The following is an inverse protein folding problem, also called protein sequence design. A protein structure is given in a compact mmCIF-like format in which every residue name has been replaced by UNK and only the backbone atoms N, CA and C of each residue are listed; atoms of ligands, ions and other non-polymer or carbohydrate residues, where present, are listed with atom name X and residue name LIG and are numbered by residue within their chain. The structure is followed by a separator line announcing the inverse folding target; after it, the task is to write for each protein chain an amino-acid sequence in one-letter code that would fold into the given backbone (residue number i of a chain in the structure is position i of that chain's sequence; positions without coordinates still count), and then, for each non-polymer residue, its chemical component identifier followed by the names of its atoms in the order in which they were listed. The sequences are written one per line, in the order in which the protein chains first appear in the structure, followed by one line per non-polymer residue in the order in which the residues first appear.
data_IF_300431208324
#
_entry.id   IF_300431208324
#
_cell.length_a   1.000
_cell.length_b   1.000
_cell.length_c   1.000
_cell.angle_alpha   90.00
_cell.angle_beta   90.00
_cell.angle_gamma   90.00
#
_symmetry.space_group_name_H-M   'P 1'
#
loop_
_entity.id
_entity.type
_entity.pdbx_description
1 polymer ?
#
# COMPACT_ATOMS: atom_id res chain seq x y z
N UNK A 1 15.34 -15.60 -16.51
CA UNK A 1 15.36 -15.58 -15.33
C UNK A 1 14.62 -14.69 -13.98
N UNK A 2 15.45 -15.23 -12.85
CA UNK A 2 14.85 -14.08 -11.52
C UNK A 2 14.95 -12.57 -11.67
N UNK A 3 15.77 -11.77 -12.13
CA UNK A 3 15.84 -10.87 -12.34
C UNK A 3 15.09 -10.21 -13.63
N UNK A 4 14.41 -10.90 -14.74
CA UNK A 4 13.66 -10.68 -15.80
C UNK A 4 12.30 -10.24 -14.85
N UNK A 5 12.30 -11.35 -14.13
CA UNK A 5 10.76 -11.44 -13.31
C UNK A 5 10.56 -10.54 -12.19
N UNK A 6 11.11 -10.12 -11.49
CA UNK A 6 11.25 -9.05 -11.02
C UNK A 6 11.07 -7.62 -11.34
N UNK A 7 11.89 -7.31 -12.24
CA UNK A 7 11.66 -6.49 -13.41
C UNK A 7 10.65 -5.92 -13.81
N UNK A 8 9.73 -7.09 -14.16
CA UNK A 8 8.29 -6.95 -14.84
C UNK A 8 7.38 -6.57 -13.92
N UNK A 9 7.36 -6.78 -12.56
CA UNK A 9 6.52 -6.41 -11.39
C UNK A 9 5.60 -7.11 -11.15
N UNK A 10 5.61 -8.15 -12.24
CA UNK A 10 4.45 -9.33 -12.27
C UNK A 10 3.30 -9.43 -11.25
N UNK A 11 4.57 -9.95 -9.93
CA UNK A 11 3.96 -10.83 -8.39
C UNK A 11 3.28 -9.28 -7.97
N UNK A 12 4.19 -7.99 -7.95
CA UNK A 12 3.47 -7.23 -7.30
C UNK A 12 1.87 -6.65 -7.98
N UNK A 13 1.55 -6.90 -9.10
CA UNK A 13 0.66 -6.44 -9.84
C UNK A 13 -0.30 -7.83 -9.71
N UNK A 14 0.10 -8.64 -9.52
CA UNK A 14 -1.05 -9.80 -9.28
C UNK A 14 -1.58 -9.68 -7.63
N UNK A 15 -0.65 -9.19 -6.48
CA UNK A 15 -1.07 -8.96 -5.26
C UNK A 15 -2.16 -7.52 -5.26
N UNK A 16 -1.76 -6.67 -6.17
CA UNK A 16 -2.53 -5.62 -6.03
C UNK A 16 -4.05 -5.87 -6.89
N UNK A 17 -3.77 -7.16 -7.74
CA UNK A 17 -5.46 -7.35 -8.02
C UNK A 17 -6.26 -8.18 -7.07
N UNK A 18 -5.14 -9.11 -6.33
CA UNK A 18 -5.99 -9.94 -5.48
C UNK A 18 -6.07 -9.10 -4.20
N UNK A 19 -5.65 -7.81 -3.65
CA UNK A 19 -6.34 -7.02 -2.61
C UNK A 19 -7.47 -6.31 -3.05
N UNK A 20 -8.07 -6.05 -4.66
CA UNK A 20 -9.02 -5.26 -4.91
C UNK A 20 -9.68 -6.56 -5.23
N UNK A 21 -9.58 -7.50 -5.64
CA UNK A 21 -10.85 -8.84 -5.59
C UNK A 21 -11.18 -9.01 -4.08
N UNK A 22 -10.41 -9.13 -2.91
CA UNK A 22 -10.72 -9.35 -1.70
C UNK A 22 -11.98 -8.12 -1.17
N UNK A 23 -11.44 -6.90 -1.39
CA UNK A 23 -12.73 -5.44 -1.49
C UNK A 23 -13.79 -5.56 -1.91
N UNK A 24 -14.14 -6.02 -3.15
CA UNK A 24 -14.88 -6.94 -4.19
C UNK A 24 -16.09 -8.01 -3.23
N UNK A 25 -15.23 -8.72 -3.26
CA UNK A 25 -15.80 -9.82 -2.18
C UNK A 25 -16.27 -9.76 -1.04
N UNK A 26 -16.09 -8.71 -0.09
CA UNK A 26 -16.30 -8.45 1.27
C UNK A 26 -17.45 -6.82 0.93
N UNK A 27 -18.26 -6.47 -0.51
CA UNK A 27 -19.30 -5.58 -1.10
C UNK A 27 -18.62 -4.05 -1.50
N UNK A 28 -17.40 -4.09 -0.74
CA UNK A 28 -16.90 -2.74 -1.84
C UNK A 28 -17.31 -2.77 -3.08
N UNK A 29 -18.39 -1.37 -3.35
CA UNK A 29 -18.32 -1.03 -4.62
C UNK A 29 -17.16 -1.06 -5.71
N UNK A 30 -17.00 -1.37 -6.63
CA UNK A 30 -15.84 -1.30 -7.72
C UNK A 30 -15.91 0.20 -8.25
N UNK A 31 -16.57 0.98 -8.27
CA UNK A 31 -16.14 2.66 -8.02
C UNK A 31 -15.72 2.75 -7.26
N UNK A 32 -15.59 2.64 -6.04
CA UNK A 32 -14.59 2.90 -4.73
C UNK A 32 -13.43 2.47 -4.93
N UNK A 33 -13.15 2.00 -5.69
CA UNK A 33 -11.65 1.02 -6.03
C UNK A 33 -10.72 2.29 -6.31
N UNK A 34 -9.87 2.46 -6.16
CA UNK A 34 -8.45 3.19 -7.16
C UNK A 34 -6.95 2.54 -6.69
N UNK A 35 -6.16 2.49 -8.05
CA UNK A 35 -6.79 2.66 -9.23
C UNK A 35 -7.82 1.66 -9.72
N UNK A 36 -8.46 1.80 -10.65
CA UNK A 36 -9.31 0.77 -11.27
C UNK A 36 -9.16 -0.32 -11.25
N UNK A 37 -10.29 -0.98 -11.61
CA UNK A 37 -10.12 -2.89 -11.71
C UNK A 37 -9.51 -3.37 -13.44
N UNK A 38 -8.63 -4.10 -13.47
CA UNK A 38 -8.16 -4.08 -14.64
C UNK A 38 -9.53 -4.61 -15.69
N UNK A 39 -9.28 -4.67 -16.75
CA UNK A 39 -10.37 -5.13 -18.00
C UNK A 39 -11.04 -6.55 -17.89
N UNK A 40 -10.48 -7.48 -17.20
CA UNK A 40 -11.17 -8.75 -16.53
C UNK A 40 -11.98 -8.64 -15.70
N UNK A 41 -11.58 -7.59 -14.56
CA UNK A 41 -12.53 -7.23 -13.07
C UNK A 41 -13.34 -6.50 -13.48
N UNK A 42 -13.24 -5.78 -14.52
CA UNK A 42 -14.52 -4.76 -14.84
C UNK A 42 -15.43 -5.52 -15.38
N UNK A 43 -15.05 -6.38 -16.54
CA UNK A 43 -16.22 -7.62 -16.95
C UNK A 43 -17.40 -8.07 -16.16
N UNK A 44 -16.24 -8.70 -14.81
CA UNK A 44 -16.77 -9.28 -14.24
C UNK A 44 -18.32 -8.70 -12.99
N UNK A 45 -17.41 -7.25 -12.79
CA UNK A 45 -18.12 -6.15 -11.98
C UNK A 45 -17.98 -5.12 -12.64
N UNK A 46 -19.13 -4.82 -13.48
CA UNK A 46 -19.15 -3.41 -13.94
C UNK A 46 -19.10 -2.43 -13.34
N UNK A 47 -18.71 -1.35 -13.24
CA UNK A 47 -19.36 0.08 -12.12
C UNK A 47 -20.17 0.44 -12.40
N UNK A 48 -21.23 0.72 -11.23
CA UNK A 48 -22.40 1.61 -11.47
C UNK A 48 -22.20 3.03 -11.56
N UNK A 49 -22.43 3.79 -12.26
CA UNK A 49 -22.25 4.95 -12.87
C UNK A 49 -23.43 6.15 -11.71
N UNK A 50 -22.52 6.42 -10.52
CA UNK A 50 -23.31 7.37 -9.89
C UNK A 50 -22.60 8.64 -10.17
N UNK A 51 -23.84 10.14 -10.36
CA UNK A 51 -23.76 10.90 -11.12
C UNK A 51 -22.60 12.28 -10.09
N UNK A 52 -22.57 11.36 -8.84
CA UNK A 52 -21.92 12.94 -7.78
C UNK A 52 -20.53 12.47 -7.49
N UNK A 53 -19.64 12.01 -8.22
CA UNK A 53 -18.18 11.70 -7.44
C UNK A 53 -17.37 12.65 -7.91
N UNK A 54 -16.25 13.04 -6.93
CA UNK A 54 -15.29 13.53 -7.40
C UNK A 54 -14.31 13.11 -8.41
N UNK A 55 -13.72 14.07 -9.34
CA UNK A 55 -12.68 14.01 -10.41
C UNK A 55 -11.86 13.33 -10.27
N UNK A 56 -11.27 12.02 -9.63
CA UNK A 56 -10.53 10.85 -9.62
C UNK A 56 -10.07 10.53 -10.40
N UNK A 57 -8.76 10.44 -10.86
CA UNK A 57 -7.72 9.82 -12.06
C UNK A 57 -8.22 8.50 -11.85
N UNK A 58 -8.73 7.42 -12.07
CA UNK A 58 -9.18 6.72 -11.58
C UNK A 58 -8.03 5.44 -12.18
N UNK A 59 -7.51 5.76 -13.38
CA UNK A 59 -6.46 4.95 -13.89
C UNK A 59 -4.92 5.12 -13.14
N UNK A 60 -4.97 5.97 -12.13
CA UNK A 60 -3.41 6.24 -11.36
C UNK A 60 -4.13 5.89 -9.94
N UNK A 61 -2.52 5.67 -9.12
CA UNK A 61 -2.68 5.69 -7.82
C UNK A 61 -2.81 7.35 -7.36
N UNK A 62 -3.77 7.36 -5.94
CA UNK A 62 -3.45 8.42 -5.53
C UNK A 62 -2.69 8.71 -5.18
N UNK A 63 -2.45 10.21 -5.34
CA UNK A 63 -0.79 10.61 -4.87
C UNK A 63 -1.37 11.78 -3.56
N UNK A 64 -1.78 10.97 -2.33
CA UNK A 64 -2.27 11.64 -1.15
C UNK A 64 -0.68 12.50 -0.27
N UNK A 65 -1.52 13.80 0.28
CA UNK A 65 -0.24 14.75 1.08
C UNK A 65 -0.65 14.27 2.18
N UNK A 66 0.47 13.48 2.96
CA UNK A 66 0.85 13.11 4.73
C UNK A 66 1.30 14.76 4.96
N UNK A 67 1.67 14.27 6.34
CA UNK A 67 1.97 15.58 7.23
C UNK A 67 3.60 16.32 6.93
N UNK A 68 4.49 14.36 6.43
CA UNK A 68 5.74 15.00 6.14
C UNK A 68 6.21 15.02 4.69
N UNK A 69 5.37 14.28 3.79
CA UNK A 69 5.72 14.54 2.32
C UNK A 69 4.29 13.43 1.76
N UNK A 70 4.39 13.94 0.39
CA UNK A 70 3.15 13.64 -0.74
C UNK A 70 3.17 11.59 -0.75
N UNK A 71 2.30 11.06 -1.17
CA UNK A 71 2.66 9.46 -1.64
C UNK A 71 1.68 8.86 -2.05
N UNK A 72 2.13 8.26 -3.15
CA UNK A 72 1.09 7.50 -3.65
C UNK A 72 0.71 6.20 -2.82
N UNK A 73 -0.82 5.69 -3.42
CA UNK A 73 -1.21 4.71 -2.74
C UNK A 73 -1.40 3.62 -3.78
N UNK A 74 -0.86 2.62 -3.32
CA UNK A 74 -1.37 1.43 -4.60
C UNK A 74 -2.61 0.80 -4.60
N UNK A 75 -3.48 0.60 -3.56
CA UNK A 75 -4.91 0.55 -3.43
C UNK A 75 -5.18 1.34 -2.74
N UNK A 76 -6.33 1.83 -3.04
CA UNK A 76 -7.30 3.08 -1.86
C UNK A 76 -8.78 2.29 -2.30
N UNK A 77 -9.74 2.32 -1.20
CA UNK A 77 -10.99 3.07 -1.34
C UNK A 77 -10.84 4.35 -1.02
N UNK A 78 -11.61 4.83 -1.95
CA UNK A 78 -12.40 6.24 -1.49
C UNK A 78 -14.04 6.74 -1.30
N UNK A 79 -13.91 7.66 -0.13
CA UNK A 79 -15.56 7.87 0.25
C UNK A 79 -16.21 8.05 -1.30
N UNK A 80 -17.38 8.24 -0.95
CA UNK A 80 -18.99 8.33 -2.00
C UNK A 80 -19.44 9.59 -1.51
N UNK A 81 -19.27 10.12 -0.31
CA UNK A 81 -19.81 11.30 0.07
C UNK A 81 -19.52 12.52 0.64
N UNK A 82 -18.13 12.19 0.14
CA UNK A 82 -16.68 13.27 0.83
C UNK A 82 -16.95 14.31 -0.42
N UNK A 83 -16.93 15.59 -0.53
CA UNK A 83 -16.56 16.42 -1.61
C UNK A 83 -14.58 16.42 -1.38
N UNK A 84 -13.97 16.59 -2.82
CA UNK A 84 -12.97 16.71 -2.76
C UNK A 84 -12.53 18.52 -2.73
N UNK A 85 -11.89 19.03 -1.86
CA UNK A 85 -11.90 20.45 -1.56
C UNK A 85 -10.28 20.63 -1.35
N UNK A 86 -9.62 21.32 -2.52
CA UNK A 86 -8.26 21.18 -2.36
C UNK A 86 -7.71 22.12 -1.06
N UNK A 87 -6.77 21.99 -0.59
CA UNK A 87 -5.96 23.38 0.46
C UNK A 87 -4.86 23.46 0.69
N UNK A 88 -4.60 24.54 1.26
CA UNK A 88 -3.11 24.76 1.19
C UNK A 88 -2.60 24.82 2.36
N UNK A 89 -1.25 23.81 2.48
CA UNK A 89 -0.65 23.05 3.56
C UNK A 89 0.27 24.62 4.41
N UNK A 90 -0.20 24.47 5.51
CA UNK A 90 0.56 25.55 6.73
C UNK A 90 1.37 24.70 7.73
N UNK A 91 2.02 23.48 7.24
CA UNK A 91 2.79 22.66 8.37
C UNK A 91 4.22 23.37 8.52
N UNK A 92 4.90 23.12 9.57
CA UNK A 92 6.51 23.26 9.56
C UNK A 92 7.04 22.38 8.79
N UNK A 93 6.33 21.76 7.59
CA UNK A 93 7.56 21.04 6.94
C UNK A 93 7.88 21.20 5.60
N UNK A 94 8.54 20.52 4.67
CA UNK A 94 8.56 20.82 3.30
C UNK A 94 7.91 21.25 2.47
N UNK A 95 6.16 20.47 3.45
CA UNK A 95 5.11 20.29 2.44
C UNK A 95 4.24 22.17 2.55
N UNK A 96 4.81 23.03 3.09
CA UNK A 96 4.30 24.05 3.94
C UNK A 96 4.43 24.56 2.16
N UNK A 97 2.97 25.93 1.91
CA UNK A 97 2.87 26.29 0.77
C UNK A 97 2.17 25.13 -0.55
N UNK A 98 2.45 23.61 -0.06
CA UNK A 98 1.67 22.83 -1.30
C UNK A 98 0.25 22.50 -0.95
N UNK A 99 -0.22 22.54 -2.22
CA UNK A 99 -1.80 22.22 -2.64
C UNK A 99 -2.12 20.67 -2.53
N UNK A 100 -2.28 20.48 -1.44
CA UNK A 100 -3.30 19.65 -1.27
C UNK A 100 -4.72 19.20 -2.43
N UNK A 101 -4.52 18.84 -3.75
CA UNK A 101 -5.91 18.79 -4.19
C UNK A 101 -6.73 17.65 -4.03
N UNK A 102 -6.80 17.30 -2.95
CA UNK A 102 -7.72 16.09 -2.40
C UNK A 102 -8.45 16.68 -0.67
N UNK A 103 -7.77 17.63 -0.08
CA UNK A 103 -8.04 18.01 1.60
C UNK A 103 -8.71 17.15 2.47
N UNK A 104 -8.12 17.10 3.29
CA UNK A 104 -8.24 16.77 4.74
C UNK A 104 -9.37 16.11 4.73
N UNK A 105 -10.69 16.27 4.59
CA UNK A 105 -12.17 15.09 4.83
C UNK A 105 -12.23 14.20 4.06
N UNK A 106 -11.33 14.32 2.85
CA UNK A 106 -11.36 13.31 1.71
C UNK A 106 -10.55 12.46 2.32
N UNK A 107 -9.36 13.15 2.11
CA UNK A 107 -8.12 11.84 2.03
C UNK A 107 -8.15 11.01 3.76
N UNK A 108 -8.95 11.73 4.69
CA UNK A 108 -8.87 11.14 5.91
C UNK A 108 -9.81 9.62 6.02
N UNK A 109 -11.14 10.12 4.94
CA UNK A 109 -12.13 8.82 5.16
C UNK A 109 -11.81 8.21 3.66
N UNK A 110 -10.11 8.01 3.16
CA UNK A 110 -9.90 6.79 2.52
C UNK A 110 -9.36 6.07 3.49
N UNK A 111 -9.76 4.54 3.15
CA UNK A 111 -8.59 3.23 3.18
C UNK A 111 -7.86 3.06 2.47
N UNK A 112 -6.54 2.93 2.20
CA UNK A 112 -5.25 2.75 1.83
C UNK A 112 -4.58 1.43 1.89
N UNK A 113 -3.95 1.27 1.20
CA UNK A 113 -4.02 -0.70 1.26
C UNK A 113 -2.25 -0.36 0.30
N UNK A 114 -0.82 -0.29 1.01
CA UNK A 114 -0.11 -0.65 0.29
C UNK A 114 0.91 -2.08 -0.17
N UNK A 115 1.35 -2.08 -0.72
CA UNK A 115 1.77 -3.46 -1.79
C UNK A 115 2.87 -3.76 -2.06
N UNK A 116 3.89 -4.48 -1.25
CA UNK A 116 5.07 -4.50 -1.03
C UNK A 116 5.64 -5.89 -1.50
N UNK A 117 7.22 -6.11 -1.86
CA UNK A 117 7.66 -7.56 -2.03
C UNK A 117 8.99 -7.47 -1.64
N UNK A 118 9.59 -8.15 -1.36
CA UNK A 118 10.95 -8.58 -0.84
C UNK A 118 11.37 -9.85 -1.51
N UNK A 119 11.39 -10.36 -2.86
CA UNK A 119 11.66 -11.28 -3.99
C UNK A 119 13.47 -11.62 -3.56
N UNK A 120 13.85 -10.62 -3.13
CA UNK A 120 16.10 -11.32 -3.37
C UNK A 120 16.70 -10.13 -1.93
N UNK A 121 17.67 -10.40 -1.97
CA UNK A 121 18.43 -9.92 -0.67
C UNK A 121 17.71 -9.13 0.24
N UNK A 122 16.81 -10.20 1.14
CA UNK A 122 15.94 -10.17 2.18
C UNK A 122 16.42 -9.83 3.62
N UNK A 123 17.51 -10.30 4.12
CA UNK A 123 18.37 -9.68 5.46
C UNK A 123 18.80 -8.22 4.56
N UNK A 124 19.43 -8.13 3.57
CA UNK A 124 20.49 -6.60 3.03
C UNK A 124 19.45 -5.95 3.25
N UNK A 125 18.00 -5.75 3.10
CA UNK A 125 16.72 -4.77 2.56
C UNK A 125 16.24 -4.88 4.16
N UNK A 126 16.30 -5.28 4.83
CA UNK A 126 15.37 -5.40 6.18
C UNK A 126 15.23 -4.20 6.97
N UNK A 127 16.07 -3.86 7.12
CA UNK A 127 16.30 -2.26 7.99
C UNK A 127 15.40 -1.15 7.16
N UNK A 128 15.99 -0.85 6.13
CA UNK A 128 15.32 -0.02 5.09
C UNK A 128 13.85 -0.14 5.39
N UNK A 129 13.53 -1.54 4.59
CA UNK A 129 12.05 -1.37 4.69
C UNK A 129 11.39 -1.70 5.52
N UNK A 130 11.66 -1.99 6.77
CA UNK A 130 11.24 -1.89 8.15
C UNK A 130 10.76 0.33 8.42
N UNK A 131 11.85 0.47 7.96
CA UNK A 131 12.18 1.96 8.83
C UNK A 131 11.00 2.68 7.73
N UNK A 132 10.87 2.38 6.71
CA UNK A 132 10.05 2.90 5.47
C UNK A 132 8.50 2.59 5.75
N UNK A 133 8.08 1.21 6.23
CA UNK A 133 6.79 1.23 6.74
C UNK A 133 6.08 1.83 7.70
N UNK A 134 7.06 1.99 9.08
CA UNK A 134 6.61 2.69 9.73
C UNK A 134 6.80 4.12 9.96
N UNK A 135 7.21 4.83 8.84
CA UNK A 135 7.98 6.04 8.13
C UNK A 135 6.24 6.51 7.51
N UNK A 136 5.72 5.82 6.85
CA UNK A 136 4.77 5.70 6.10
C UNK A 136 3.75 5.97 7.21
N UNK A 137 3.42 4.91 8.03
CA UNK A 137 2.39 5.30 8.98
C UNK A 137 2.36 6.58 9.44
N UNK A 138 3.60 6.80 10.11
CA UNK A 138 3.10 8.21 10.88
C UNK A 138 3.27 9.48 10.19
N UNK A 139 3.57 9.38 8.83
CA UNK A 139 3.11 10.25 7.87
C UNK A 139 2.07 10.67 7.87
N UNK A 140 1.30 9.96 7.49
CA UNK A 140 -0.22 9.56 7.44
C UNK A 140 -0.76 9.85 8.92
N UNK A 141 -0.86 9.46 9.78
CA UNK A 141 -1.64 9.47 10.73
C UNK A 141 -1.24 10.40 12.01
N UNK A 142 -0.33 11.18 11.49
CA UNK A 142 0.35 12.48 12.01
C UNK A 142 -0.54 13.88 11.51
N UNK A 143 -1.33 13.81 9.92
CA UNK A 143 -2.22 14.07 9.77
C UNK A 143 -3.52 14.05 9.80
N UNK A 144 -3.53 12.60 9.85
CA UNK A 144 -4.98 12.24 9.23
C UNK A 144 -4.93 10.92 10.64
N UNK A 145 -5.26 11.10 11.81
CA UNK A 145 -5.10 10.37 13.03
C UNK A 145 -6.38 9.22 12.46
N UNK A 146 -7.50 9.17 12.03
CA UNK A 146 -8.59 8.24 11.66
C UNK A 146 -8.67 7.47 10.37
N UNK A 147 -7.29 7.91 9.58
CA UNK A 147 -7.07 7.03 8.51
C UNK A 147 -7.01 5.93 8.63
N UNK A 148 -7.44 5.01 8.12
CA UNK A 148 -7.54 3.44 7.78
C UNK A 148 -6.24 3.12 6.53
N UNK A 149 -5.11 2.52 7.00
CA UNK A 149 -3.90 1.83 6.38
C UNK A 149 -3.38 0.41 6.62
N UNK A 150 -3.73 -0.15 5.69
CA UNK A 150 -2.69 -1.70 5.46
C UNK A 150 -1.90 -1.61 4.27
N UNK A 151 -0.99 -2.56 5.22
CA UNK A 151 0.27 -2.94 3.81
C UNK A 151 -0.22 -4.51 4.05
N UNK A 152 0.44 -4.75 2.28
CA UNK A 152 0.67 -6.10 2.14
C UNK A 152 1.96 -6.41 1.93
N UNK A 153 2.78 -7.58 2.30
CA UNK A 153 3.85 -7.56 2.26
C UNK A 153 4.43 -9.13 1.54
N UNK A 154 5.31 -9.28 0.68
CA UNK A 154 5.25 -10.37 0.12
C UNK A 154 6.45 -10.80 0.33
N UNK A 155 7.19 -11.92 1.31
CA UNK A 155 8.02 -12.47 1.26
C UNK A 155 8.48 -13.93 0.90
N UNK A 156 9.90 -13.76 0.38
CA UNK A 156 10.46 -15.71 0.21
C UNK A 156 10.25 -16.41 1.13
N UNK A 157 9.74 -17.72 1.41
CA UNK A 157 9.96 -18.95 2.10
C UNK A 157 11.07 -19.46 1.94
N UNK A 158 11.86 -19.01 0.33
CA UNK A 158 13.35 -20.23 -0.05
C UNK A 158 13.63 -19.22 -0.75
N UNK A 159 14.66 -19.16 -0.69
CA UNK A 159 15.94 -18.17 -1.34
C UNK A 159 16.60 -19.16 -2.22
N UNK A 160 16.98 -18.51 -3.69
CA UNK A 160 17.73 -19.04 -4.92
C UNK A 160 19.05 -19.18 -3.80
N UNK A 161 19.50 -20.53 -4.61
CA UNK A 161 21.32 -20.76 -3.43
C UNK A 161 21.89 -20.29 -4.74
N UNK A 162 22.76 -18.92 -5.00
CA UNK A 162 23.84 -18.25 -5.71
C UNK A 162 24.76 -19.02 -6.58
N UNK A 163 25.39 -19.68 -5.18
CA UNK A 163 26.50 -20.51 -6.00
C UNK A 163 26.07 -21.53 -6.63
N UNK A 164 25.08 -22.43 -5.93
CA UNK A 164 24.64 -23.57 -6.88
C UNK A 164 23.96 -22.88 -8.08
N UNK A 165 23.88 -21.85 -8.39
CA UNK A 165 23.56 -21.31 -9.71
C UNK A 165 24.90 -20.60 -10.89
N UNK A 166 25.89 -20.71 -9.98
CA UNK A 166 27.26 -20.68 -10.70
C UNK A 166 27.38 -21.91 -11.27
N UNK A 167 27.38 -22.64 -10.58
CA UNK A 167 27.19 -24.04 -11.00
C UNK A 167 26.29 -24.85 -11.91
N UNK A 168 25.71 -24.21 -12.50
CA UNK A 168 24.40 -24.16 -13.09
C UNK A 168 23.41 -25.62 -12.54
N UNK A 169 23.36 -25.27 -11.56
CA UNK A 169 22.67 -26.09 -10.49
C UNK A 169 21.33 -25.38 -9.81
N UNK A 170 20.21 -25.67 -10.01
CA UNK A 170 19.20 -25.26 -9.57
C UNK A 170 18.94 -25.59 -8.01
N UNK A 171 19.14 -24.74 -6.58
CA UNK A 171 19.28 -25.02 -5.21
C UNK A 171 18.33 -24.25 -4.61
N UNK A 172 17.48 -24.07 -3.13
CA UNK A 172 16.89 -23.17 -2.94
C UNK A 172 17.22 -23.44 -1.56
N UNK A 173 17.55 -22.16 -0.75
CA UNK A 173 17.98 -22.53 0.88
C UNK A 173 16.38 -21.77 1.43
N UNK A 174 16.08 -22.57 3.00
CA UNK A 174 15.16 -21.66 3.85
C UNK A 174 15.28 -20.17 3.56
N UNK A 175 14.53 -18.96 3.91
CA UNK A 175 15.26 -17.94 4.21
C UNK A 175 15.15 -17.55 5.77
N UNK A 176 16.49 -17.31 6.02
CA UNK A 176 16.58 -17.23 7.61
C UNK A 176 16.05 -16.15 8.02
N UNK A 177 14.96 -15.20 7.51
CA UNK A 177 14.96 -13.67 7.92
C UNK A 177 13.45 -13.88 8.15
N UNK A 178 12.85 -15.09 7.88
CA UNK A 178 11.70 -14.64 8.04
C UNK A 178 10.77 -14.54 9.52
N UNK A 179 11.17 -15.04 10.27
CA UNK A 179 10.33 -14.99 11.70
C UNK A 179 10.86 -13.29 11.81
N UNK A 180 12.42 -13.20 11.61
CA UNK A 180 12.35 -11.64 11.86
C UNK A 180 11.82 -10.61 11.23
N UNK A 181 10.96 -11.28 10.09
CA UNK A 181 10.01 -10.40 9.18
C UNK A 181 8.77 -10.05 9.89
N UNK A 182 8.44 -11.71 10.35
CA UNK A 182 6.90 -11.21 11.07
C UNK A 182 7.10 -11.12 12.59
N UNK A 183 8.01 -10.80 13.28
CA UNK A 183 8.11 -10.52 14.41
C UNK A 183 8.15 -8.64 14.61
N UNK A 184 8.90 -8.30 13.38
CA UNK A 184 9.11 -6.89 12.86
C UNK A 184 7.39 -6.33 12.88
N UNK A 185 7.15 -7.05 11.44
CA UNK A 185 5.41 -6.39 11.35
C UNK A 185 4.42 -6.88 11.96
N UNK A 186 4.34 -7.72 12.89
CA UNK A 186 3.69 -7.94 14.18
C UNK A 186 3.54 -6.69 15.08
N UNK A 187 4.92 -6.13 15.25
CA UNK A 187 5.02 -5.00 16.29
C UNK A 187 4.37 -3.37 15.80
N UNK A 188 4.41 -3.87 14.38
CA UNK A 188 3.74 -2.44 13.35
C UNK A 188 2.34 -2.48 13.26
N UNK A 189 1.57 -4.03 13.43
CA UNK A 189 0.07 -4.07 13.54
C UNK A 189 -0.76 -3.50 14.67
N UNK A 190 -2.22 -4.17 13.95
CA UNK A 190 -3.10 -3.52 15.29
C UNK A 190 -3.43 -2.48 16.02
N UNK A 191 -3.28 -0.78 15.08
CA UNK A 191 -3.97 -0.54 15.66
C UNK A 191 -5.42 -0.14 15.35
N UNK A 192 -5.98 0.01 16.63
CA UNK A 192 -6.94 -0.07 16.68
C UNK A 192 -8.15 0.85 17.45
N UNK A 193 -7.19 2.06 18.22
CA UNK A 193 -7.64 3.16 18.52
C UNK A 193 -7.45 4.20 18.08
N UNK A 194 -7.72 5.69 18.01
CA UNK A 194 -6.82 6.70 17.44
C UNK A 194 -5.66 7.09 18.18
N UNK A 195 -5.73 6.57 19.66
CA UNK A 195 -4.48 6.91 20.55
C UNK A 195 -3.29 6.09 20.69
N UNK A 196 -3.76 5.00 19.80
CA UNK A 196 -2.65 4.09 19.74
C UNK A 196 -1.46 4.53 18.74
N UNK A 197 -0.49 4.13 19.11
CA UNK A 197 0.88 4.18 18.32
C UNK A 197 0.47 5.14 17.07
N UNK A 198 1.25 6.10 16.23
CA UNK A 198 0.95 6.58 14.97
C UNK A 198 1.59 5.72 13.76
N UNK A 199 2.54 5.19 14.26
CA UNK A 199 3.46 4.21 13.75
C UNK A 199 3.34 2.92 13.08
N UNK A 200 1.48 2.51 13.90
CA UNK A 200 1.34 1.45 13.89
C UNK A 200 0.04 1.41 12.21
N UNK A 201 -0.09 0.36 12.00
CA UNK A 201 -1.19 0.10 10.51
C UNK A 201 -2.36 -0.92 11.28
N UNK A 202 -3.69 -0.67 10.77
CA UNK A 202 -4.77 -0.79 11.29
C UNK A 202 -4.47 -2.53 11.04
N UNK A 203 -3.99 -2.76 9.80
CA UNK A 203 -3.85 -4.44 9.44
C UNK A 203 -2.61 -4.29 8.65
N UNK A 204 -1.95 -5.21 8.77
CA UNK A 204 -0.54 -5.84 8.28
C UNK A 204 -0.69 -7.38 7.58
N UNK A 205 -0.31 -7.75 6.39
CA UNK A 205 -0.64 -8.97 5.68
C UNK A 205 0.73 -9.52 5.40
N UNK A 206 1.04 -10.64 5.77
CA UNK A 206 2.66 -11.77 5.15
C UNK A 206 1.79 -12.36 3.87
#
# INVERSE_FOLDING_TARGET
GKNALIRTQRPIKLIHDVVKTAFLNNGVHPSLINPELNRLQRIANPPVRTNNRPVILKDKELALAGYLKTKNQDVSIVPNNILVNSETLTFPTYLNGFVDRYGSAFTESVLSVNVRSQLSSVAKNFDTLYERTFAEALNFHLRFPRMVLGEVYMIVLKEYNSNSAANHQVAFNNSEYIEKYILAFQALNDRINIEDPLYKYERIAL
#
